data_IF_567112876800
#
_entry.id   IF_567112876800
#
_cell.length_a   1.000
_cell.length_b   1.000
_cell.length_c   1.000
_cell.angle_alpha   90.00
_cell.angle_beta   90.00
_cell.angle_gamma   90.00
#
_symmetry.space_group_name_H-M   'P 1'
#
loop_
_entity.id
_entity.type
_entity.pdbx_description
1 polymer ?
#
# COMPACT_ATOMS: atom_id res chain seq x y z
N UNK A 1 -10.31 -22.91 -4.05
CA UNK A 1 -11.16 -22.57 -2.63
C UNK A 1 -12.55 -23.34 -2.82
N UNK A 2 -13.30 -23.83 -1.86
CA UNK A 2 -14.29 -24.28 -1.60
C UNK A 2 -14.82 -23.47 -0.48
N UNK A 3 -16.44 -23.97 -0.70
CA UNK A 3 -17.38 -23.54 0.07
C UNK A 3 -16.98 -24.39 1.89
N UNK A 4 -17.80 -24.16 2.58
CA UNK A 4 -17.58 -24.06 3.99
C UNK A 4 -18.57 -25.36 4.18
N UNK A 5 -19.01 -25.84 3.49
CA UNK A 5 -20.27 -26.82 3.51
C UNK A 5 -19.81 -28.10 2.83
N UNK A 6 -18.56 -27.81 2.57
CA UNK A 6 -17.74 -28.94 1.65
C UNK A 6 -16.87 -30.12 2.45
N UNK A 7 -16.94 -31.39 2.38
CA UNK A 7 -15.97 -32.41 2.89
C UNK A 7 -14.66 -32.06 2.60
N UNK A 8 -14.28 -30.99 2.73
CA UNK A 8 -12.57 -30.33 2.23
C UNK A 8 -11.77 -32.32 2.26
N UNK A 9 -12.01 -32.65 3.41
CA UNK A 9 -10.61 -34.14 3.45
C UNK A 9 -10.82 -35.18 2.48
N UNK A 10 -12.24 -35.39 1.92
CA UNK A 10 -12.82 -36.27 0.95
C UNK A 10 -12.36 -35.60 -0.41
N UNK A 11 -12.52 -34.26 -0.45
CA UNK A 11 -12.17 -33.76 -1.87
C UNK A 11 -10.72 -33.85 -1.86
N UNK A 12 -9.80 -33.40 -0.95
CA UNK A 12 -8.14 -33.62 -1.16
C UNK A 12 -8.02 -35.38 -1.16
N UNK A 13 -8.58 -36.15 -0.68
CA UNK A 13 -8.24 -38.03 -1.42
C UNK A 13 -8.69 -37.80 -2.32
N UNK A 14 -9.97 -37.23 -2.93
CA UNK A 14 -10.38 -38.44 -4.21
C UNK A 14 -9.13 -37.34 -5.31
N UNK A 15 -8.58 -36.29 -5.17
CA UNK A 15 -7.65 -35.78 -6.03
C UNK A 15 -6.23 -36.07 -5.72
N UNK A 16 -6.09 -36.83 -4.91
CA UNK A 16 -4.49 -37.62 -4.36
C UNK A 16 -4.41 -38.23 -5.64
N UNK A 17 -2.93 -38.36 -6.09
CA UNK A 17 -2.23 -39.12 -6.94
C UNK A 17 -3.22 -38.95 -8.48
N UNK A 18 -3.90 -37.65 -8.97
CA UNK A 18 -4.42 -36.89 -10.21
C UNK A 18 -3.31 -36.32 -10.48
N UNK A 19 -2.46 -37.01 -12.27
CA UNK A 19 -2.22 -36.18 -13.06
C UNK A 19 -2.51 -35.11 -13.71
N UNK A 20 -2.25 -33.90 -14.14
CA UNK A 20 -2.33 -32.89 -15.01
C UNK A 20 -1.43 -32.50 -16.09
N UNK A 21 -1.43 -32.93 -17.56
CA UNK A 21 0.22 -33.26 -18.15
C UNK A 21 1.37 -33.59 -17.54
N UNK A 22 1.33 -35.19 -17.35
CA UNK A 22 2.48 -35.48 -16.58
C UNK A 22 2.71 -35.05 -15.31
N UNK A 23 2.30 -33.62 -14.49
CA UNK A 23 2.44 -32.93 -13.62
C UNK A 23 1.64 -33.67 -12.41
N UNK A 24 1.85 -34.34 -11.19
CA UNK A 24 1.58 -34.85 -9.93
C UNK A 24 0.60 -33.64 -8.99
N UNK A 25 -0.74 -33.76 -9.03
CA UNK A 25 -0.56 -32.56 -7.97
C UNK A 25 -0.78 -32.67 -6.66
N UNK A 26 -0.64 -33.52 -6.05
CA UNK A 26 -0.42 -34.12 -4.66
C UNK A 26 -1.27 -32.81 -3.71
N UNK A 27 -2.44 -32.44 -3.54
CA UNK A 27 -2.89 -31.99 -2.67
C UNK A 27 -2.71 -31.61 -1.60
N UNK A 28 -2.70 -30.91 -0.77
CA UNK A 28 -2.94 -30.71 0.74
C UNK A 28 -4.17 -30.37 1.23
N UNK A 29 -4.56 -30.23 2.60
CA UNK A 29 -5.63 -29.78 3.02
C UNK A 29 -5.39 -28.46 3.58
N UNK A 30 -5.55 -27.24 3.30
CA UNK A 30 -5.08 -25.68 3.99
C UNK A 30 -5.36 -25.78 5.24
N UNK A 31 -4.90 -24.88 6.25
CA UNK A 31 -5.15 -24.51 7.48
C UNK A 31 -6.18 -23.18 7.43
N UNK A 32 -6.66 -22.79 8.44
CA UNK A 32 -7.15 -21.50 8.36
C UNK A 32 -6.39 -20.81 9.02
N UNK A 33 -6.50 -19.34 8.73
CA UNK A 33 -5.65 -17.83 9.14
C UNK A 33 -5.98 -17.85 10.59
N UNK A 34 -5.01 -18.09 11.93
CA UNK A 34 -5.14 -18.42 13.37
C UNK A 34 -4.97 -16.70 13.82
N UNK A 35 -3.71 -15.77 13.00
CA UNK A 35 -3.18 -14.67 13.72
C UNK A 35 -3.17 -13.81 12.40
N UNK A 36 -4.59 -13.46 12.27
CA UNK A 36 -4.69 -12.41 10.95
C UNK A 36 -4.09 -11.13 11.21
N UNK A 37 -4.31 -10.30 12.62
CA UNK A 37 -3.87 -9.33 12.96
C UNK A 37 -2.61 -9.35 14.23
N UNK A 38 -1.82 -8.97 13.04
CA UNK A 38 -0.36 -8.29 13.75
C UNK A 38 -0.09 -7.69 13.96
N UNK A 39 0.89 -7.23 15.27
CA UNK A 39 1.57 -5.79 15.47
C UNK A 39 2.73 -5.64 15.33
N UNK A 40 2.91 -4.31 14.88
CA UNK A 40 4.39 -3.84 14.95
C UNK A 40 4.77 -3.09 15.77
N UNK A 41 5.98 -2.49 15.69
CA UNK A 41 6.43 -1.42 16.90
C UNK A 41 5.55 0.03 17.33
N UNK A 42 4.94 0.01 18.25
CA UNK A 42 4.10 1.18 19.25
C UNK A 42 4.56 2.40 18.87
N UNK A 43 6.18 2.35 18.38
CA UNK A 43 6.35 4.20 18.01
C UNK A 43 5.41 4.59 17.30
N UNK A 44 4.83 3.84 16.39
CA UNK A 44 3.85 4.12 15.03
C UNK A 44 2.46 4.87 15.49
N UNK A 45 2.59 4.91 16.74
CA UNK A 45 1.44 5.75 17.41
C UNK A 45 1.70 7.28 17.63
N UNK A 46 3.24 7.67 17.67
CA UNK A 46 3.50 8.86 18.16
C UNK A 46 3.21 10.30 16.89
N UNK A 47 3.00 11.43 17.39
CA UNK A 47 2.36 12.09 16.13
C UNK A 47 2.96 12.45 15.04
N UNK A 48 4.41 12.57 15.49
CA UNK A 48 5.18 13.10 14.00
C UNK A 48 5.27 11.72 12.90
N UNK A 49 5.53 10.44 13.79
CA UNK A 49 5.01 9.01 12.85
C UNK A 49 3.87 9.17 11.89
N UNK A 50 3.08 9.27 12.71
CA UNK A 50 1.47 9.59 12.04
C UNK A 50 0.77 10.63 11.08
N UNK A 51 1.96 11.56 11.26
CA UNK A 51 2.05 13.11 10.52
C UNK A 51 2.32 12.26 9.22
N UNK A 52 3.81 11.66 9.11
CA UNK A 52 4.70 11.31 8.20
C UNK A 52 3.74 10.02 7.03
N UNK A 53 3.13 9.41 8.50
CA UNK A 53 2.38 8.11 7.83
C UNK A 53 1.17 8.37 6.74
N UNK A 54 0.63 9.48 7.25
CA UNK A 54 -0.37 10.23 6.26
C UNK A 54 0.13 11.06 5.11
N UNK A 55 1.08 11.42 4.85
CA UNK A 55 1.57 11.84 3.69
C UNK A 55 1.99 10.83 3.08
N UNK A 56 2.96 9.39 3.62
CA UNK A 56 2.97 8.45 2.50
C UNK A 56 1.56 7.35 1.93
N UNK A 57 1.04 7.28 2.63
CA UNK A 57 -0.50 7.02 2.58
C UNK A 57 -1.38 7.30 1.21
N UNK A 58 -1.22 8.69 1.63
CA UNK A 58 -1.54 9.61 0.39
C UNK A 58 -1.16 9.39 -0.29
N UNK A 59 -0.25 9.69 -0.86
CA UNK A 59 1.39 9.19 -1.76
C UNK A 59 0.71 7.76 -2.45
N UNK A 60 0.84 6.85 -1.55
CA UNK A 60 0.51 5.60 -2.13
C UNK A 60 -0.69 5.71 -2.95
N UNK A 61 -1.86 6.15 -2.20
CA UNK A 61 -3.22 5.63 -2.80
C UNK A 61 -2.96 6.84 -4.03
N UNK A 62 -2.79 8.12 -4.06
CA UNK A 62 -2.79 8.77 -5.46
C UNK A 62 -2.11 7.66 -6.90
N UNK A 63 -0.60 7.49 -6.37
CA UNK A 63 -0.12 6.33 -7.53
C UNK A 63 -0.80 5.33 -7.60
N UNK A 64 -1.48 4.54 -6.89
CA UNK A 64 -2.53 3.09 -6.98
C UNK A 64 -3.42 3.07 -8.12
N UNK A 65 -4.57 4.55 -7.22
CA UNK A 65 -5.77 4.90 -7.57
C UNK A 65 -5.13 5.16 -9.10
N UNK A 66 -4.30 5.91 -10.00
CA UNK A 66 -3.71 6.31 -11.07
C UNK A 66 -3.36 5.07 -11.98
N UNK A 67 -2.86 4.13 -11.09
CA UNK A 67 -1.91 3.01 -11.77
C UNK A 67 -2.81 1.87 -12.17
N UNK A 68 -4.25 2.30 -11.61
CA UNK A 68 -5.15 1.34 -11.46
C UNK A 68 -6.84 1.65 -12.52
N UNK A 69 -6.63 3.06 -12.82
CA UNK A 69 -7.89 4.16 -13.32
C UNK A 69 -8.71 4.21 -12.44
N UNK A 70 -8.82 4.01 -11.03
CA UNK A 70 -10.00 3.33 -10.44
C UNK A 70 -11.18 4.54 -10.48
N UNK A 71 -10.57 5.79 -10.32
CA UNK A 71 -11.58 7.00 -10.26
C UNK A 71 -11.48 7.70 -11.74
N UNK A 72 -11.08 7.23 -12.87
CA UNK A 72 -10.71 7.86 -14.13
C UNK A 72 -12.51 7.72 -15.01
N UNK A 73 -12.49 8.62 -15.53
CA UNK A 73 -14.29 9.04 -16.18
C UNK A 73 -14.63 8.04 -17.40
N UNK A 74 -13.49 6.53 -17.56
CA UNK A 74 -13.76 5.19 -18.09
C UNK A 74 -14.29 4.16 -18.06
N UNK A 75 -15.88 4.08 -16.98
CA UNK A 75 -17.21 3.20 -17.52
C UNK A 75 -17.59 3.34 -18.44
N UNK A 76 -17.50 2.92 -19.71
CA UNK A 76 -18.37 2.90 -20.98
C UNK A 76 -19.33 3.84 -21.10
N UNK A 77 -18.59 4.28 -22.96
CA UNK A 77 -19.57 4.33 -23.98
C UNK A 77 -20.57 5.24 -23.60
N UNK A 78 -20.84 6.43 -24.87
CA UNK A 78 -21.73 7.24 -25.32
C UNK A 78 -21.58 8.61 -24.13
N UNK A 79 -21.04 9.92 -24.59
CA UNK A 79 -21.48 10.84 -25.44
C UNK A 79 -20.16 11.78 -25.67
N UNK A 80 -20.44 12.60 -26.73
CA UNK A 80 -19.73 13.62 -26.69
C UNK A 80 -20.02 14.92 -26.38
N UNK A 81 -19.89 14.98 -25.10
CA UNK A 81 -20.16 16.05 -24.30
C UNK A 81 -19.04 16.89 -23.48
N UNK A 82 -18.58 17.85 -24.75
CA UNK A 82 -17.27 19.01 -24.24
C UNK A 82 -17.88 19.98 -23.10
N UNK A 83 -17.76 19.45 -22.24
CA UNK A 83 -17.72 20.19 -20.54
C UNK A 83 -17.25 19.27 -19.49
N UNK A 84 -16.43 19.45 -19.17
CA UNK A 84 -15.93 19.40 -17.32
C UNK A 84 -15.68 17.61 -17.11
N UNK A 85 -15.70 16.89 -17.36
CA UNK A 85 -15.23 15.58 -16.94
C UNK A 85 -13.69 15.58 -16.36
N UNK A 86 -13.35 16.03 -15.01
CA UNK A 86 -12.82 15.83 -14.17
C UNK A 86 -13.11 14.70 -13.32
N UNK A 87 -12.01 13.72 -13.24
CA UNK A 87 -12.15 12.44 -12.72
C UNK A 87 -12.88 12.76 -11.38
N UNK A 88 -13.73 11.68 -10.59
CA UNK A 88 -14.23 11.84 -9.30
C UNK A 88 -13.05 11.04 -8.51
N UNK A 89 -12.85 12.46 -7.78
CA UNK A 89 -11.66 12.13 -7.19
C UNK A 89 -11.98 11.28 -5.88
N UNK A 90 -10.78 10.50 -5.32
CA UNK A 90 -10.91 9.90 -3.62
C UNK A 90 -11.57 10.56 -3.03
N UNK A 91 -12.77 10.61 -2.16
CA UNK A 91 -13.43 10.96 -1.25
C UNK A 91 -12.16 11.67 -0.15
N UNK A 92 -11.35 10.25 0.03
CA UNK A 92 -10.50 9.96 1.40
C UNK A 92 -9.75 11.45 1.51
N UNK A 93 -9.29 11.51 0.49
CA UNK A 93 -8.43 12.38 0.53
C UNK A 93 -8.70 14.03 0.26
N UNK A 94 -9.58 14.51 0.42
CA UNK A 94 -10.22 15.98 0.59
C UNK A 94 -9.84 15.97 1.54
N UNK A 95 -8.97 17.31 1.24
CA UNK A 95 -8.54 17.90 2.49
C UNK A 95 -7.42 17.52 3.89
N UNK A 96 -6.64 16.59 2.96
CA UNK A 96 -5.34 15.67 3.60
C UNK A 96 -4.79 16.63 3.81
N UNK A 97 -4.06 17.47 3.34
CA UNK A 97 -2.86 18.82 3.43
C UNK A 97 -3.01 19.04 4.84
N UNK A 98 -4.52 19.53 5.25
CA UNK A 98 -4.52 20.59 6.37
C UNK A 98 -4.15 19.45 7.76
N UNK A 99 -4.11 18.08 7.48
CA UNK A 99 -3.91 17.55 8.49
C UNK A 99 -2.16 17.39 8.81
N UNK A 100 -1.69 17.74 7.70
CA UNK A 100 0.15 17.72 7.39
C UNK A 100 1.04 19.12 7.72
N UNK A 101 -0.37 20.15 8.18
CA UNK A 101 0.28 21.60 8.42
C UNK A 101 0.49 21.27 10.32
N UNK A 102 1.55 21.11 10.98
CA UNK A 102 1.57 21.78 12.29
C UNK A 102 0.80 23.22 12.88
N UNK A 103 -0.55 23.26 13.01
CA UNK A 103 -1.34 24.32 13.80
C UNK A 103 -0.25 24.55 15.10
N UNK A 104 0.65 25.54 15.27
CA UNK A 104 1.31 26.06 16.36
C UNK A 104 1.23 27.47 16.77
N UNK A 105 1.02 27.57 17.82
CA UNK A 105 0.01 29.02 18.57
C UNK A 105 2.40 29.75 18.84
N UNK A 106 2.67 29.70 17.71
CA UNK A 106 4.09 30.34 18.37
C UNK A 106 4.08 31.67 18.54
N UNK A 107 2.93 32.98 17.87
CA UNK A 107 2.50 34.02 18.35
C UNK A 107 2.47 34.11 19.89
N UNK A 108 1.75 33.19 20.21
CA UNK A 108 1.21 33.02 22.16
C UNK A 108 2.30 32.83 22.73
N UNK A 109 2.98 31.84 22.54
CA UNK A 109 4.20 31.32 23.33
C UNK A 109 5.18 32.48 23.13
N UNK A 110 5.48 33.27 21.81
CA UNK A 110 6.44 34.38 22.10
C UNK A 110 5.68 35.33 22.97
N UNK A 111 5.00 35.62 22.31
CA UNK A 111 4.02 36.68 23.50
C UNK A 111 4.02 37.02 24.76
N UNK A 112 4.27 35.43 25.00
CA UNK A 112 3.88 35.25 26.88
C UNK A 112 5.43 34.91 27.09
N UNK A 113 6.28 34.81 26.28
CA UNK A 113 8.10 35.00 26.98
C UNK A 113 8.60 33.95 27.23
N UNK A 114 7.48 32.36 27.04
CA UNK A 114 7.67 31.11 27.13
C UNK A 114 9.15 31.08 26.64
N UNK A 115 9.58 31.17 25.15
CA UNK A 115 10.40 31.37 24.30
C UNK A 115 11.99 31.16 25.10
N UNK A 116 12.22 30.83 26.81
CA UNK A 116 13.23 30.62 27.43
C UNK A 116 12.56 30.26 29.01
N UNK A 117 12.11 30.30 29.36
CA UNK A 117 11.64 29.57 30.91
C UNK A 117 11.06 27.90 30.95
N UNK A 118 11.99 27.23 31.60
CA UNK A 118 11.85 25.55 31.77
C UNK A 118 10.13 25.97 31.99
N UNK A 119 9.09 25.16 31.61
CA UNK A 119 7.92 25.17 32.25
C UNK A 119 7.90 24.28 33.74
N UNK A 120 7.83 25.11 35.09
CA UNK A 120 7.31 24.88 36.10
C UNK A 120 6.41 23.07 35.98
N UNK A 121 6.48 22.27 35.12
CA UNK A 121 6.22 20.90 35.04
C UNK A 121 7.70 20.20 35.98
N UNK A 122 7.02 19.88 37.33
CA UNK A 122 8.38 19.63 37.70
C UNK A 122 9.39 18.83 36.72
N UNK A 123 10.65 18.73 36.21
CA UNK A 123 11.27 18.05 35.52
C UNK A 123 11.08 16.69 36.28
N UNK A 124 10.70 15.94 34.80
CA UNK A 124 10.25 14.47 34.91
C UNK A 124 11.57 14.17 34.40
N UNK A 125 12.78 13.74 35.22
CA UNK A 125 14.11 13.18 35.03
C UNK A 125 14.10 12.45 34.04
N UNK A 126 15.17 13.44 32.89
CA UNK A 126 14.85 12.34 32.21
C UNK A 126 15.79 13.07 30.56
N UNK A 127 16.29 12.24 29.99
CA UNK A 127 17.72 12.84 29.34
C UNK A 127 16.74 13.95 28.11
N UNK A 128 17.24 15.60 27.71
CA UNK A 128 16.95 16.40 27.03
C UNK A 128 15.83 15.70 25.39
N UNK A 129 16.87 14.49 24.79
CA UNK A 129 16.93 13.50 23.64
C UNK A 129 15.52 12.77 23.71
N UNK A 130 15.00 12.23 24.90
CA UNK A 130 13.86 11.30 25.38
C UNK A 130 12.54 11.84 25.45
N UNK A 131 11.90 11.19 24.38
CA UNK A 131 10.55 11.66 24.59
C UNK A 131 9.15 10.85 24.75
N UNK A 132 8.13 11.27 25.06
CA UNK A 132 6.75 10.28 25.48
C UNK A 132 6.08 10.09 23.92
N UNK A 133 5.67 8.81 24.28
CA UNK A 133 5.19 8.61 22.79
C UNK A 133 3.23 9.43 23.13
N UNK A 134 3.11 11.02 22.27
CA UNK A 134 1.98 11.38 22.41
C UNK A 134 1.15 10.71 20.92
N UNK A 135 0.03 10.93 21.33
CA UNK A 135 -0.73 9.92 20.74
C UNK A 135 -1.85 10.92 19.98
N UNK A 136 -2.08 11.45 18.74
CA UNK A 136 -3.20 12.30 18.07
C UNK A 136 -4.51 11.57 17.57
N UNK A 137 -5.13 11.41 18.58
CA UNK A 137 -6.81 10.58 18.30
C UNK A 137 -7.21 11.06 16.87
N UNK A 138 -7.42 12.15 16.47
CA UNK A 138 -7.68 12.85 15.11
C UNK A 138 -6.50 12.51 14.02
N UNK A 139 -5.63 12.60 14.40
CA UNK A 139 -4.24 11.71 13.21
C UNK A 139 -4.77 10.59 13.35
N UNK A 140 -4.76 9.65 13.92
CA UNK A 140 -5.30 8.25 13.94
C UNK A 140 -6.43 8.11 13.35
N UNK A 141 -7.67 8.52 13.12
CA UNK A 141 -8.79 8.36 12.77
C UNK A 141 -8.77 8.69 11.20
N UNK A 142 -7.94 9.95 10.77
CA UNK A 142 -7.21 10.09 9.26
C UNK A 142 -6.75 8.97 8.75
N UNK A 143 -5.61 8.74 9.11
CA UNK A 143 -4.65 7.67 9.02
C UNK A 143 -5.32 6.36 8.38
N UNK A 144 -6.22 6.21 10.08
CA UNK A 144 -6.61 5.01 9.67
C UNK A 144 -7.85 4.49 8.22
N UNK A 145 -8.45 6.16 7.92
CA UNK A 145 -9.21 5.65 6.98
C UNK A 145 -8.42 5.30 5.37
N UNK A 146 -7.47 6.07 5.25
CA UNK A 146 -6.09 5.61 4.06
C UNK A 146 -5.61 4.60 4.20
N UNK A 147 -5.40 3.87 5.48
CA UNK A 147 -4.58 2.41 5.35
C UNK A 147 -5.57 1.29 5.45
N UNK A 148 -6.74 1.42 5.87
CA UNK A 148 -8.53 1.00 5.35
C UNK A 148 -8.33 0.82 4.06
N UNK A 149 -8.50 1.81 3.29
CA UNK A 149 -8.50 2.11 2.07
C UNK A 149 -7.64 1.26 1.07
N UNK A 150 -6.61 0.99 0.85
CA UNK A 150 -4.83 0.43 0.68
C UNK A 150 -4.78 -0.85 1.02
N UNK A 151 -5.26 -1.63 2.20
CA UNK A 151 -5.98 -2.66 2.44
C UNK A 151 -6.88 -3.48 1.76
N UNK A 152 -7.64 -2.88 1.80
CA UNK A 152 -9.18 -3.38 1.29
C UNK A 152 -9.27 -3.15 0.08
N UNK A 153 -9.24 -2.44 -0.54
CA UNK A 153 -9.34 -1.72 -2.38
C UNK A 153 -7.95 -2.21 -3.35
N UNK A 154 -6.84 -1.91 -2.78
CA UNK A 154 -5.33 -2.43 -3.42
C UNK A 154 -4.89 -3.59 -2.71
N UNK A 155 -5.36 -4.27 -1.69
CA UNK A 155 -4.85 -5.24 -1.17
C UNK A 155 -3.38 -5.24 -0.40
N UNK A 156 -3.00 -3.91 0.00
CA UNK A 156 -1.50 -3.53 0.73
C UNK A 156 -1.90 -3.41 1.87
N UNK A 157 -0.99 -3.85 2.55
CA UNK A 157 -0.89 -4.00 4.43
C UNK A 157 0.22 -2.72 4.29
N UNK A 158 0.26 -1.92 4.86
CA UNK A 158 1.15 -0.80 4.91
C UNK A 158 2.05 -1.18 5.72
N UNK A 159 1.85 -1.06 7.09
CA UNK A 159 2.45 -1.51 8.54
C UNK A 159 3.42 -2.49 8.28
N UNK A 160 3.22 -3.99 6.66
CA UNK A 160 4.27 -5.14 6.76
C UNK A 160 4.58 -4.59 5.35
N UNK A 161 4.76 -2.71 4.72
CA UNK A 161 5.46 -2.88 3.79
C UNK A 161 5.03 -3.58 2.26
N UNK A 162 4.21 -4.70 2.32
CA UNK A 162 3.63 -5.44 1.07
C UNK A 162 2.56 -5.53 0.61
N UNK A 163 2.48 -6.28 -1.10
CA UNK A 163 0.68 -6.13 -1.32
C UNK A 163 0.85 -7.55 -1.32
N UNK A 164 -0.18 -7.98 -0.93
CA UNK A 164 -1.10 -9.21 -1.56
C UNK A 164 -1.57 -9.39 -2.52
N UNK A 165 -0.91 -9.07 -4.20
CA UNK A 165 -1.49 -9.27 -5.38
C UNK A 165 -2.96 -10.14 -5.90
N UNK A 166 -2.90 -11.75 -5.44
CA UNK A 166 -3.76 -12.61 -6.14
C UNK A 166 -4.97 -12.46 -4.88
N UNK A 167 -5.26 -11.90 -3.88
CA UNK A 167 -5.74 -11.97 -2.58
C UNK A 167 -6.85 -12.02 -2.35
N UNK A 168 -7.92 -11.36 -3.70
CA UNK A 168 -8.97 -12.05 -4.60
C UNK A 168 -9.68 -13.14 -4.87
N UNK A 169 -7.94 -14.23 -5.45
CA UNK A 169 -8.42 -15.65 -5.61
C UNK A 169 -8.13 -16.70 -4.71
N UNK A 170 -7.42 -15.86 -3.89
CA UNK A 170 -6.86 -16.61 -2.48
C UNK A 170 -7.96 -17.10 -1.56
N UNK A 171 -8.11 -18.53 -1.13
CA UNK A 171 -9.09 -18.85 0.13
C UNK A 171 -9.48 -17.70 1.27
N UNK A 172 -8.49 -17.09 1.84
CA UNK A 172 -8.91 -16.07 2.53
C UNK A 172 -8.65 -14.65 1.73
N UNK A 173 -9.67 -13.76 1.36
CA UNK A 173 -9.91 -12.64 1.08
C UNK A 173 -9.78 -11.65 1.94
N UNK A 174 -9.11 -10.72 1.84
CA UNK A 174 -8.52 -9.89 3.08
C UNK A 174 -8.12 -10.65 4.15
N UNK A 175 -7.14 -11.76 4.33
CA UNK A 175 -6.40 -12.40 5.02
C UNK A 175 -5.70 -11.99 6.11
N UNK A 176 -4.12 -11.00 6.32
CA UNK A 176 -3.53 -10.50 7.40
C UNK A 176 -3.61 -9.15 7.12
N UNK A 177 -3.81 -8.41 8.50
CA UNK A 177 -2.99 -7.18 8.32
C UNK A 177 -2.38 -6.86 9.74
N UNK A 178 -1.30 -5.78 9.57
CA UNK A 178 -0.50 -5.65 10.61
C UNK A 178 -1.21 -4.18 10.85
N UNK A 179 -1.15 -4.24 12.51
CA UNK A 179 -1.65 -2.36 12.69
C UNK A 179 -0.53 -1.79 14.14
N UNK A 180 -0.59 -0.93 14.95
CA UNK A 180 0.48 -0.33 15.45
C UNK A 180 0.20 -0.90 16.71
N UNK A 181 1.38 -2.04 17.26
CA UNK A 181 1.45 -1.85 18.66
C UNK A 181 1.11 -1.28 19.70
N UNK A 182 1.14 -1.79 20.92
CA UNK A 182 1.35 -0.96 22.24
C UNK A 182 2.40 -0.05 22.62
N UNK A 183 2.06 0.82 23.12
CA UNK A 183 3.00 2.24 23.50
C UNK A 183 4.21 1.67 24.30
N UNK A 184 4.75 2.10 23.41
CA UNK A 184 6.33 1.37 24.22
C UNK A 184 5.95 2.12 25.74
N UNK A 185 6.56 1.32 26.78
CA UNK A 185 7.01 1.27 28.18
C UNK A 185 7.74 2.69 28.53
N UNK A 186 8.76 2.48 27.54
CA UNK A 186 10.12 3.73 27.41
C UNK A 186 10.08 4.57 26.94
N UNK A 187 10.62 5.69 27.03
CA UNK A 187 10.77 6.74 26.56
C UNK A 187 11.51 6.64 25.11
N UNK A 188 11.13 7.35 23.94
CA UNK A 188 11.57 7.39 23.04
C UNK A 188 12.65 8.38 22.71
N UNK A 189 13.68 8.14 22.06
CA UNK A 189 14.47 9.19 21.48
C UNK A 189 13.99 9.84 19.88
N UNK A 190 14.05 11.54 19.78
CA UNK A 190 14.52 12.15 18.49
C UNK A 190 14.71 11.34 17.50
N UNK A 191 16.20 10.80 17.84
CA UNK A 191 16.70 9.94 16.55
C UNK A 191 16.01 9.14 16.39
N UNK A 192 15.46 7.75 16.75
CA UNK A 192 14.74 6.87 16.98
C UNK A 192 13.33 6.42 16.29
N UNK A 193 12.35 8.12 16.54
CA UNK A 193 11.55 8.29 15.38
C UNK A 193 11.67 8.64 14.29
N UNK A 194 13.45 9.90 13.57
CA UNK A 194 13.72 10.42 12.61
C UNK A 194 14.25 8.66 12.00
N UNK A 195 15.63 7.80 12.79
CA UNK A 195 15.25 6.66 12.31
C UNK A 195 14.34 5.38 11.86
N UNK A 196 13.37 5.98 12.45
CA UNK A 196 12.43 4.89 12.08
C UNK A 196 11.37 5.53 10.51
N UNK A 197 11.21 6.29 10.63
CA UNK A 197 10.50 6.92 9.38
C UNK A 197 11.51 6.82 8.32
N UNK A 198 12.72 7.27 8.39
CA UNK A 198 13.57 6.81 6.90
C UNK A 198 13.61 5.33 6.57
N UNK A 199 14.00 4.49 7.70
CA UNK A 199 14.17 2.85 7.11
C UNK A 199 12.41 2.28 6.88
N UNK A 200 11.27 2.99 7.15
CA UNK A 200 10.29 2.96 6.77
C UNK A 200 9.86 3.38 5.35
N UNK A 201 10.10 4.18 4.89
CA UNK A 201 10.14 5.01 3.96
C UNK A 201 11.17 4.44 2.66
N UNK A 202 12.13 3.87 2.93
CA UNK A 202 12.96 2.63 2.55
C UNK A 202 12.42 1.53 1.77
N UNK A 203 11.71 1.16 3.15
CA UNK A 203 11.08 0.15 2.55
C UNK A 203 9.89 0.22 1.54
N UNK A 204 9.32 1.21 2.09
CA UNK A 204 8.07 1.87 0.88
C UNK A 204 8.23 2.05 -0.25
N UNK A 205 9.60 2.25 -0.72
CA UNK A 205 10.00 2.57 -1.76
C UNK A 205 9.84 1.45 -3.12
N UNK A 206 10.03 0.29 -3.10
CA UNK A 206 9.53 -0.58 -4.24
C UNK A 206 8.66 -0.45 -4.41
N UNK A 207 6.96 -0.51 -3.71
CA UNK A 207 5.78 -0.37 -3.86
C UNK A 207 5.22 0.91 -4.44
N UNK A 208 6.00 2.01 -4.54
CA UNK A 208 5.59 2.95 -5.76
C UNK A 208 6.10 3.08 -7.09
N UNK A 209 7.40 1.34 -7.24
CA UNK A 209 7.81 0.92 -8.42
C UNK A 209 7.20 1.05 -9.88
N UNK A 210 7.01 1.55 -10.61
CA UNK A 210 6.41 1.71 -12.17
C UNK A 210 7.20 0.16 -12.73
N UNK A 211 6.54 -0.37 -13.84
CA UNK A 211 6.83 -0.95 -14.77
C UNK A 211 7.93 -0.86 -15.45
N UNK A 212 8.90 -1.24 -15.15
CA UNK A 212 10.27 -0.65 -15.85
C UNK A 212 10.33 -1.02 -17.54
N UNK A 213 10.74 -0.39 -18.19
CA UNK A 213 10.49 -0.30 -19.59
C UNK A 213 12.13 -0.35 -20.15
N UNK A 214 12.56 -1.39 -20.72
CA UNK A 214 13.70 -1.19 -22.05
C UNK A 214 14.06 0.26 -23.09
N UNK A 215 14.37 0.97 -23.19
CA UNK A 215 14.93 1.83 -24.19
C UNK A 215 14.44 1.40 -25.06
N UNK A 216 13.86 1.75 -26.08
CA UNK A 216 13.46 1.61 -27.81
C UNK A 216 14.74 1.11 -28.54
N UNK A 217 16.09 1.61 -27.98
CA UNK A 217 17.16 1.17 -28.71
C UNK A 217 17.72 -0.41 -28.27
N UNK A 218 17.96 -0.95 -26.85
CA UNK A 218 18.04 -1.96 -26.20
C UNK A 218 16.36 -3.17 -26.45
N UNK A 219 15.20 -2.26 -27.07
CA UNK A 219 14.54 -3.31 -27.06
C UNK A 219 14.88 -3.72 -28.73
N UNK A 220 15.41 -3.05 -29.53
CA UNK A 220 15.38 -3.54 -30.57
C UNK A 220 16.55 -4.44 -30.95
N UNK A 221 17.84 -3.97 -29.82
CA UNK A 221 19.23 -4.84 -29.65
C UNK A 221 18.73 -6.69 -29.10
N UNK A 222 17.66 -6.50 -28.51
CA UNK A 222 16.65 -7.74 -27.83
C UNK A 222 15.83 -8.06 -28.85
N UNK A 223 15.63 -7.78 -29.92
CA UNK A 223 14.17 -8.80 -31.26
C UNK A 223 13.05 -7.81 -30.82
N UNK A 224 13.12 -6.77 -30.49
CA UNK A 224 11.44 -6.41 -30.46
C UNK A 224 10.93 -5.87 -31.97
N UNK A 225 9.93 -6.80 -32.78
CA UNK A 225 9.51 -7.14 -33.70
C UNK A 225 8.49 -5.75 -34.31
N UNK A 226 8.75 -5.89 -35.53
CA UNK A 226 7.70 -4.53 -36.04
C UNK A 226 6.67 -4.82 -36.12
N UNK A 227 5.25 -4.75 -35.87
CA UNK A 227 4.02 -5.28 -36.24
C UNK A 227 3.60 -5.47 -38.15
N UNK A 228 3.75 -4.64 -38.69
CA UNK A 228 3.52 -4.07 -40.30
C UNK A 228 4.67 -5.41 -40.48
N UNK A 229 5.77 -5.05 -40.25
CA UNK A 229 6.80 -6.81 -40.65
C UNK A 229 6.63 -7.92 -40.51
N UNK A 230 6.54 -7.99 -39.46
CA UNK A 230 5.72 -9.28 -38.80
C UNK A 230 4.55 -9.60 -39.96
N UNK A 231 3.18 -9.31 -40.22
CA UNK A 231 2.07 -9.46 -40.97
C UNK A 231 2.70 -9.42 -42.24
N UNK A 232 3.72 -8.72 -43.05
CA UNK A 232 3.92 -9.21 -44.02
C UNK A 232 4.73 -10.19 -44.35
N UNK A 233 5.36 -10.11 -43.40
CA UNK A 233 6.07 -11.56 -43.63
C UNK A 233 5.28 -12.92 -43.50
N UNK A 234 4.46 -12.75 -42.62
CA UNK A 234 3.06 -13.89 -42.75
C UNK A 234 2.19 -13.87 -43.67
N UNK A 235 1.77 -13.17 -44.73
CA UNK A 235 1.45 -12.76 -45.90
C UNK A 235 1.75 -13.55 -47.14
N UNK A 236 3.41 -12.87 -47.15
CA UNK A 236 4.05 -13.42 -47.94
C UNK A 236 4.32 -15.25 -47.92
N UNK A 237 4.47 -15.46 -46.77
CA UNK A 237 5.02 -17.21 -46.47
C UNK A 237 4.13 -17.78 -46.94
N UNK A 238 2.74 -17.60 -46.85
CA UNK A 238 1.29 -18.08 -47.03
C UNK A 238 0.90 -17.69 -48.43
N UNK A 239 1.36 -17.02 -49.25
CA UNK A 239 1.17 -16.67 -50.59
C UNK A 239 2.20 -17.22 -51.67
N UNK A 240 1.74 -18.82 -52.04
CA UNK A 240 2.39 -19.48 -52.44
C UNK A 240 2.07 -19.71 -54.09
N UNK A 241 3.01 -19.72 -54.74
CA UNK A 241 2.19 -19.83 -56.29
C UNK A 241 2.75 -20.90 -56.68
N UNK A 242 1.55 -21.48 -57.29
CA UNK A 242 1.20 -22.84 -57.59
C UNK A 242 2.13 -23.00 -59.08
N UNK A 243 3.10 -23.64 -59.34
CA UNK A 243 3.81 -24.07 -60.60
C UNK A 243 2.80 -24.57 -61.58
#
# INVERSE_FOLDING_TARGET
TFDRTVNIKEICWNLQNIRLRDCELSPGVNRDLTRRVRNINGITQHKQILRNDIKLAAKLIHALDDRTQLWGAASKAQLPSEVSNLPSQNPILKNITDYLIEEVSAEEEELLGRSGEPSEETPKEGNPAEITVERDEKLVKVLDKLLLYLRIVHSLDYYNTSEYLNEDEMPNRCGIVHVRGPIPPNRVTHREVAEWQKAFEEKLLPLFSVRESLSEEEALKMGKKDPEQEVENFVTSNTLELG
#
